data_IF_615056671303
#
_entry.id   IF_615056671303
#
_cell.length_a   1.000
_cell.length_b   1.000
_cell.length_c   1.000
_cell.angle_alpha   90.00
_cell.angle_beta   90.00
_cell.angle_gamma   90.00
#
_symmetry.space_group_name_H-M   'P 1'
#
loop_
_entity.id
_entity.type
_entity.pdbx_description
1 polymer ?
#
# COMPACT_ATOMS: atom_id res chain seq x y z
N UNK A 1 -2.20 -19.97 -1.06
CA UNK A 1 -3.75 -19.12 -0.89
C UNK A 1 -4.57 -19.31 -2.12
N UNK A 2 -5.73 -19.48 -2.10
CA UNK A 2 -7.05 -19.14 -3.60
C UNK A 2 -7.16 -18.58 -3.59
N UNK A 3 -6.71 -18.56 -5.17
CA UNK A 3 -7.40 -17.05 -5.66
C UNK A 3 -8.29 -16.07 -5.55
N UNK A 4 -8.67 -15.19 -5.35
CA UNK A 4 -9.92 -14.58 -5.07
C UNK A 4 -11.23 -15.10 -5.91
N UNK A 5 -11.00 -15.85 -7.01
CA UNK A 5 -12.04 -16.35 -7.90
C UNK A 5 -12.45 -17.41 -7.21
N UNK A 6 -11.74 -18.22 -6.96
CA UNK A 6 -11.87 -19.65 -5.63
C UNK A 6 -12.10 -19.39 -4.77
N UNK A 7 -11.50 -18.20 -3.87
CA UNK A 7 -12.49 -17.62 -2.82
C UNK A 7 -14.26 -17.10 -2.69
N UNK A 8 -14.59 -16.40 -3.79
CA UNK A 8 -15.81 -15.89 -4.09
C UNK A 8 -16.63 -16.73 -5.16
N UNK A 9 -16.32 -18.02 -5.61
CA UNK A 9 -16.85 -19.17 -6.42
C UNK A 9 -17.31 -17.83 -8.29
N UNK A 10 -16.35 -17.39 -8.35
CA UNK A 10 -16.17 -16.61 -9.46
C UNK A 10 -15.71 -18.26 -10.65
N UNK A 11 -16.61 -17.37 -12.03
CA UNK A 11 -15.99 -18.73 -12.84
C UNK A 11 -14.50 -18.34 -13.30
N UNK A 12 -13.74 -18.95 -14.39
CA UNK A 12 -12.36 -19.01 -14.97
C UNK A 12 -12.38 -17.79 -15.60
N UNK A 13 -11.85 -16.99 -16.25
CA UNK A 13 -11.65 -15.53 -16.76
C UNK A 13 -10.19 -15.34 -17.32
N UNK A 14 -9.74 -15.79 -18.74
CA UNK A 14 -8.30 -15.49 -19.43
C UNK A 14 -7.91 -14.00 -19.46
N UNK A 15 -9.05 -13.16 -18.67
CA UNK A 15 -8.53 -11.83 -18.92
C UNK A 15 -8.71 -11.83 -16.95
N UNK A 16 -7.02 -11.36 -16.29
CA UNK A 16 -6.91 -11.48 -15.10
C UNK A 16 -7.63 -11.41 -14.19
N UNK A 17 -8.41 -10.08 -14.32
CA UNK A 17 -9.94 -9.36 -13.22
C UNK A 17 -10.35 -8.69 -14.41
N UNK A 18 -11.93 -8.74 -14.10
CA UNK A 18 -13.19 -7.86 -15.16
C UNK A 18 -13.69 -7.78 -14.46
N UNK A 19 -15.01 -7.32 -14.55
CA UNK A 19 -16.11 -7.07 -14.18
C UNK A 19 -16.86 -7.68 -13.20
N UNK A 20 -16.66 -9.21 -13.25
CA UNK A 20 -16.51 -10.31 -12.70
C UNK A 20 -15.91 -9.72 -11.15
N UNK A 21 -14.69 -9.49 -11.52
CA UNK A 21 -14.20 -9.33 -10.34
C UNK A 21 -14.53 -8.03 -9.48
N UNK A 22 -15.19 -6.81 -10.15
CA UNK A 22 -15.10 -5.76 -9.47
C UNK A 22 -16.49 -6.19 -8.84
N UNK A 23 -17.78 -6.53 -9.40
CA UNK A 23 -18.56 -7.36 -8.87
C UNK A 23 -18.50 -8.17 -7.70
N UNK A 24 -17.59 -9.26 -7.37
CA UNK A 24 -17.07 -9.81 -6.16
C UNK A 24 -16.09 -8.38 -5.28
N UNK A 25 -15.62 -7.82 -5.12
CA UNK A 25 -15.06 -6.51 -4.48
C UNK A 25 -16.27 -5.66 -3.83
N UNK A 26 -17.24 -5.49 -4.75
CA UNK A 26 -18.84 -4.73 -4.31
C UNK A 26 -19.30 -5.80 -2.82
N UNK A 27 -19.48 -7.23 -3.96
CA UNK A 27 -20.44 -7.94 -3.30
C UNK A 27 -19.73 -8.40 -1.69
N UNK A 28 -18.31 -8.93 -1.76
CA UNK A 28 -18.06 -8.91 -0.89
C UNK A 28 -16.92 -8.62 -0.09
N UNK A 29 -16.25 -7.30 -0.60
CA UNK A 29 -15.51 -6.15 0.03
C UNK A 29 -16.34 -5.76 1.89
N UNK A 30 -17.81 -5.66 1.56
CA UNK A 30 -18.21 -4.85 2.77
C UNK A 30 -18.02 -6.00 4.26
N UNK A 31 -18.06 -7.11 3.98
CA UNK A 31 -17.81 -8.03 5.23
C UNK A 31 -18.49 -8.31 6.30
N UNK A 32 -20.10 -7.65 6.38
CA UNK A 32 -21.14 -7.53 7.39
C UNK A 32 -20.91 -6.25 7.96
N UNK A 33 -20.03 -4.76 7.12
CA UNK A 33 -19.39 -3.49 7.86
C UNK A 33 -20.73 -3.14 7.22
N UNK A 34 -20.90 -2.68 6.10
CA UNK A 34 -21.64 -2.29 4.60
C UNK A 34 -20.63 -0.85 3.86
N UNK A 35 -19.12 -1.47 4.17
CA UNK A 35 -18.06 -0.71 3.63
C UNK A 35 -16.79 -1.38 3.07
N UNK A 36 -16.38 -1.07 2.18
CA UNK A 36 -15.91 -1.86 1.19
C UNK A 36 -13.82 -0.96 1.14
N UNK A 37 -13.28 -1.35 1.78
CA UNK A 37 -11.44 -1.15 1.87
C UNK A 37 -11.24 -1.95 0.94
N UNK A 38 -10.62 -0.72 -0.18
CA UNK A 38 -9.17 -1.13 -1.14
C UNK A 38 -8.05 -0.30 -0.86
N UNK A 39 -6.61 -0.93 -0.79
CA UNK A 39 -5.72 -1.26 -0.87
C UNK A 39 -4.90 -1.03 -2.55
N UNK A 40 -4.66 0.31 -2.76
CA UNK A 40 -3.97 0.13 -4.12
C UNK A 40 -2.34 0.85 -4.12
N UNK A 41 -1.80 0.17 -4.55
CA UNK A 41 0.13 0.91 -4.90
C UNK A 41 -0.33 2.08 -6.11
N UNK A 42 0.70 2.91 -6.21
CA UNK A 42 0.89 3.66 -7.14
C UNK A 42 1.07 3.30 -8.31
N UNK A 43 2.02 2.18 -8.50
CA UNK A 43 2.17 1.47 -9.65
C UNK A 43 0.86 0.77 -10.24
N UNK A 44 0.06 0.56 -9.57
CA UNK A 44 -1.19 -0.21 -9.88
C UNK A 44 -2.36 0.59 -10.39
N UNK A 45 -2.15 2.04 -9.68
CA UNK A 45 -3.47 2.91 -10.42
C UNK A 45 -3.84 3.08 -11.52
N UNK A 46 -2.67 3.26 -12.34
CA UNK A 46 -3.42 3.55 -14.08
C UNK A 46 -4.00 2.33 -14.71
N UNK A 47 -3.12 1.08 -14.18
CA UNK A 47 -3.86 0.34 -15.20
C UNK A 47 -5.12 0.07 -14.30
N UNK A 48 -5.36 -0.17 -13.16
CA UNK A 48 -6.80 0.16 -12.72
C UNK A 48 -7.89 1.47 -13.31
N UNK A 49 -7.27 2.37 -13.62
CA UNK A 49 -8.45 3.47 -13.96
C UNK A 49 -8.54 2.97 -15.29
N UNK A 50 -7.53 2.42 -15.98
CA UNK A 50 -8.26 2.01 -17.70
C UNK A 50 -8.81 1.18 -17.87
N UNK A 51 -8.63 0.40 -16.81
CA UNK A 51 -9.53 -0.95 -16.82
C UNK A 51 -10.80 -0.76 -16.01
N UNK A 52 -11.20 -0.11 -15.62
CA UNK A 52 -12.54 0.71 -14.83
C UNK A 52 -12.89 1.79 -16.02
N UNK A 53 -12.32 2.55 -16.71
CA UNK A 53 -12.91 2.84 -17.78
C UNK A 53 -13.49 2.42 -18.62
N UNK A 54 -12.40 1.17 -19.21
CA UNK A 54 -13.26 0.30 -20.26
C UNK A 54 -14.53 -0.15 -20.11
N UNK A 55 -14.80 -1.01 -18.55
CA UNK A 55 -16.09 -1.50 -17.82
C UNK A 55 -17.23 -0.55 -17.52
N UNK A 56 -16.68 1.16 -17.10
CA UNK A 56 -17.50 1.49 -16.94
C UNK A 56 -17.48 3.17 -17.88
N UNK A 57 -17.86 3.39 -19.25
CA UNK A 57 -17.54 4.15 -20.08
C UNK A 57 -18.01 5.41 -19.66
N UNK A 58 -18.77 6.86 -19.86
CA UNK A 58 -18.43 7.73 -19.76
C UNK A 58 -19.06 8.72 -18.40
N UNK A 59 -18.03 7.80 -17.68
CA UNK A 59 -17.73 8.79 -16.02
C UNK A 59 -16.90 9.40 -16.24
N UNK A 60 -17.19 10.60 -15.74
CA UNK A 60 -16.89 12.02 -16.44
C UNK A 60 -15.34 12.69 -14.87
N UNK A 61 -15.32 11.68 -14.00
CA UNK A 61 -14.08 11.46 -13.03
C UNK A 61 -13.76 10.57 -12.51
N UNK A 62 -12.40 10.39 -12.24
CA UNK A 62 -11.90 9.16 -11.55
C UNK A 62 -12.28 8.92 -10.12
N UNK A 63 -12.74 10.08 -9.26
CA UNK A 63 -13.09 9.67 -7.89
C UNK A 63 -14.98 8.92 -8.32
N UNK A 64 -15.34 9.64 -9.55
CA UNK A 64 -16.89 9.69 -9.72
C UNK A 64 -16.96 8.12 -10.17
N UNK A 65 -15.84 7.49 -10.77
CA UNK A 65 -15.66 6.11 -11.27
C UNK A 65 -14.86 5.42 -10.33
N UNK A 66 -14.36 5.58 -9.21
CA UNK A 66 -13.31 4.66 -8.12
C UNK A 66 -15.26 4.37 -7.59
N UNK A 67 -16.16 5.40 -7.09
CA UNK A 67 -17.21 5.62 -6.42
C UNK A 67 -17.95 4.39 -7.02
N UNK A 68 -18.53 4.61 -8.12
CA UNK A 68 -19.32 3.84 -8.77
C UNK A 68 -19.01 2.67 -8.84
N UNK A 69 -17.41 2.32 -9.50
CA UNK A 69 -17.44 0.77 -9.67
C UNK A 69 -16.95 0.16 -8.55
N UNK A 70 -16.46 0.72 -7.47
CA UNK A 70 -15.89 0.02 -6.05
C UNK A 70 -16.76 0.38 -4.92
N UNK A 71 -17.52 1.14 -5.28
CA UNK A 71 -17.81 2.26 -4.00
C UNK A 71 -17.06 3.16 -2.82
N UNK A 72 -15.63 3.32 -3.55
CA UNK A 72 -14.44 3.82 -2.84
C UNK A 72 -15.36 5.37 -2.96
N UNK A 73 -15.46 6.28 -1.85
CA UNK A 73 -15.58 7.97 -1.84
C UNK A 73 -14.57 8.78 -0.26
N UNK A 74 -13.86 8.00 0.34
CA UNK A 74 -13.30 8.04 1.30
C UNK A 74 -11.66 7.84 0.76
N UNK A 75 -10.71 8.57 0.92
CA UNK A 75 -9.38 8.29 0.60
C UNK A 75 -8.48 8.61 1.87
N UNK A 76 -7.42 7.69 2.09
CA UNK A 76 -6.50 7.28 3.19
C UNK A 76 -5.27 7.07 2.33
N UNK A 77 -4.48 8.30 3.19
CA UNK A 77 -2.63 8.23 2.38
C UNK A 77 -1.86 7.93 3.36
N UNK A 78 -1.38 6.75 3.38
CA UNK A 78 -0.54 6.11 4.41
C UNK A 78 1.20 6.66 3.09
N UNK A 79 1.60 7.69 4.18
CA UNK A 79 2.89 7.96 3.67
C UNK A 79 4.13 7.62 4.52
N UNK A 80 5.27 7.47 4.45
CA UNK A 80 6.55 7.22 5.07
C UNK A 80 7.06 8.15 4.76
N UNK A 81 7.82 9.12 6.27
CA UNK A 81 8.86 10.16 6.32
C UNK A 81 9.96 9.73 5.92
N UNK A 82 10.58 8.41 6.65
CA UNK A 82 12.07 7.92 6.29
C UNK A 82 12.37 6.96 4.82
N UNK A 83 12.23 7.75 3.69
CA UNK A 83 12.09 7.38 2.60
C UNK A 83 13.54 6.14 2.11
N UNK A 84 14.56 6.61 3.25
CA UNK A 84 16.06 5.43 2.79
C UNK A 84 15.61 4.38 3.62
N UNK A 85 15.01 4.51 4.90
CA UNK A 85 14.79 3.32 5.95
C UNK A 85 13.57 2.19 4.52
N UNK A 86 12.34 2.86 4.62
CA UNK A 86 11.53 2.67 3.04
C UNK A 86 12.06 1.40 2.02
N UNK A 87 13.53 2.23 1.53
CA UNK A 87 14.10 2.00 -0.05
C UNK A 87 15.04 0.29 0.61
N UNK A 88 15.63 0.57 1.71
CA UNK A 88 16.31 -0.80 2.15
C UNK A 88 15.25 -1.51 2.57
N UNK A 89 14.13 -1.55 2.72
CA UNK A 89 13.08 -1.86 4.03
C UNK A 89 12.85 -2.76 2.47
N UNK A 90 12.57 -2.18 1.30
CA UNK A 90 11.62 -2.91 0.03
C UNK A 90 13.01 -3.71 -1.09
N UNK A 91 13.96 -3.15 -0.80
CA UNK A 91 15.29 -4.10 -1.63
C UNK A 91 15.18 -5.51 -0.80
N UNK A 92 15.16 -5.39 0.69
CA UNK A 92 15.38 -6.36 1.72
C UNK A 92 14.39 -7.61 1.11
N UNK A 93 13.13 -6.89 1.27
CA UNK A 93 11.80 -7.81 0.89
C UNK A 93 12.19 -8.40 -0.53
N UNK A 94 12.63 -7.81 -1.52
CA UNK A 94 12.45 -7.90 -3.12
C UNK A 94 13.90 -9.15 -3.12
N UNK A 95 14.66 -8.95 -1.99
CA UNK A 95 16.01 -10.11 -2.64
C UNK A 95 15.42 -11.10 -1.47
N UNK A 96 14.88 -11.26 -1.04
CA UNK A 96 14.72 -12.31 0.63
C UNK A 96 13.29 -13.01 -0.17
N UNK A 97 12.50 -12.47 -0.49
CA UNK A 97 10.73 -12.52 -1.15
C UNK A 97 10.05 -12.33 0.09
N UNK A 98 10.48 -11.82 1.54
CA UNK A 98 9.73 -12.01 2.85
C UNK A 98 9.33 -10.71 2.94
N UNK A 99 7.80 -10.38 2.55
CA UNK A 99 7.34 -9.51 2.42
C UNK A 99 6.71 -8.79 4.22
N UNK A 100 6.15 -10.02 4.69
CA UNK A 100 5.21 -9.88 6.12
C UNK A 100 5.66 -10.86 6.89
N UNK A 101 6.21 -10.69 8.29
CA UNK A 101 6.07 -11.94 9.59
C UNK A 101 5.12 -11.76 10.11
N UNK A 102 4.55 -12.32 11.26
CA UNK A 102 3.20 -12.71 12.18
C UNK A 102 4.39 -12.25 13.53
N UNK A 103 3.32 -11.76 14.61
CA UNK A 103 3.77 -11.66 15.54
C UNK A 103 4.72 -12.27 16.22
N UNK A 104 4.28 -13.53 16.30
CA UNK A 104 5.37 -14.94 16.33
C UNK A 104 6.44 -15.13 15.53
N UNK A 105 6.90 -14.73 14.57
CA UNK A 105 8.45 -14.38 13.97
C UNK A 105 8.24 -15.62 12.91
N UNK A 106 6.58 -15.99 12.51
CA UNK A 106 6.72 -16.95 11.50
C UNK A 106 6.18 -16.09 10.57
N UNK A 107 6.57 -17.06 9.17
CA UNK A 107 6.72 -16.16 8.09
C UNK A 107 5.07 -16.11 7.48
N UNK A 108 4.77 -14.79 7.07
CA UNK A 108 3.50 -14.25 6.93
C UNK A 108 2.87 -14.37 5.12
N UNK A 109 4.33 -14.11 4.65
CA UNK A 109 4.55 -13.88 3.01
C UNK A 109 5.73 -13.91 2.32
N UNK A 110 6.07 -15.24 1.87
CA UNK A 110 7.61 -15.33 0.83
C UNK A 110 7.20 -15.68 -0.88
N UNK A 111 7.85 -14.42 -1.57
CA UNK A 111 7.36 -14.87 -3.09
C UNK A 111 8.90 -15.84 -3.21
N UNK A 112 9.56 -15.71 -3.19
CA UNK A 112 11.01 -16.80 -3.33
C UNK A 112 11.42 -17.58 -2.74
N UNK A 113 12.02 -18.52 -2.80
CA UNK A 113 13.08 -19.05 -1.99
C UNK A 113 14.64 -18.27 -1.20
N UNK A 114 14.32 -18.19 -0.12
CA UNK A 114 15.65 -17.35 0.57
C UNK A 114 16.67 -17.42 -0.20
N UNK A 115 17.51 -16.24 -0.06
CA UNK A 115 18.86 -15.50 -0.46
C UNK A 115 19.60 -14.78 0.30
N UNK A 116 20.44 -15.06 1.16
CA UNK A 116 21.48 -14.08 1.87
C UNK A 116 21.67 -12.86 1.00
N UNK A 117 20.56 -11.95 1.74
CA UNK A 117 20.48 -10.48 1.15
C UNK A 117 21.81 -9.69 1.04
N UNK A 118 22.12 -8.65 0.03
CA UNK A 118 23.23 -8.39 -0.34
C UNK A 118 23.28 -6.88 -0.43
N UNK A 119 24.16 -5.89 0.48
CA UNK A 119 24.01 -4.44 0.11
C UNK A 119 24.37 -4.00 -1.13
N UNK A 120 23.98 -3.76 -1.82
CA UNK A 120 23.79 -2.46 -3.20
C UNK A 120 23.38 -1.40 -2.70
N UNK A 121 24.26 -0.70 -3.14
CA UNK A 121 23.56 0.83 -3.18
C UNK A 121 23.20 1.58 -4.19
N UNK A 122 23.56 1.17 -5.28
CA UNK A 122 22.65 1.48 -6.75
C UNK A 122 21.31 0.78 -6.72
N UNK A 123 20.87 -0.23 -6.07
CA UNK A 123 19.72 -0.79 -5.82
C UNK A 123 18.83 0.32 -4.60
N UNK A 124 19.29 0.46 -3.83
CA UNK A 124 18.80 1.43 -2.70
C UNK A 124 18.59 2.44 -3.67
N UNK A 125 19.52 3.39 -4.25
CA UNK A 125 19.34 4.60 -4.91
C UNK A 125 17.89 4.69 -5.81
N UNK A 126 18.22 3.38 -6.74
CA UNK A 126 16.73 3.25 -7.62
C UNK A 126 15.54 3.14 -6.75
N UNK A 127 15.32 2.55 -5.79
CA UNK A 127 14.32 2.07 -4.48
C UNK A 127 13.92 3.41 -4.09
N UNK A 128 14.75 4.25 -3.73
CA UNK A 128 14.50 5.75 -3.46
C UNK A 128 13.66 6.74 -4.29
N UNK A 129 14.26 6.60 -6.04
CA UNK A 129 13.99 7.53 -6.61
C UNK A 129 12.40 6.54 -7.41
N UNK A 130 12.26 5.56 -7.50
CA UNK A 130 10.75 4.74 -7.39
C UNK A 130 9.58 5.29 -6.23
N UNK A 131 10.09 5.25 -5.26
CA UNK A 131 9.74 5.53 -3.79
C UNK A 131 9.24 6.96 -4.30
N UNK A 132 10.13 8.01 -4.18
CA UNK A 132 9.55 9.31 -4.58
C UNK A 132 8.74 9.63 -5.79
N UNK A 133 9.05 8.96 -6.93
CA UNK A 133 7.82 9.21 -7.98
C UNK A 133 7.42 8.53 -7.66
N UNK A 134 6.73 7.44 -6.95
CA UNK A 134 5.25 7.07 -6.35
C UNK A 134 4.67 7.92 -5.49
N UNK A 135 5.62 9.02 -4.71
CA UNK A 135 4.78 10.08 -3.37
C UNK A 135 4.44 11.05 -4.62
N UNK A 136 5.17 11.25 -5.49
CA UNK A 136 4.67 12.31 -6.23
C UNK A 136 3.50 12.06 -6.86
N UNK A 137 3.46 10.98 -7.37
CA UNK A 137 2.23 11.11 -8.23
C UNK A 137 0.85 10.50 -7.82
N UNK A 138 1.01 10.27 -6.54
CA UNK A 138 -0.22 10.22 -5.32
C UNK A 138 -0.67 11.77 -5.17
N UNK A 139 0.74 12.54 -5.17
CA UNK A 139 0.01 13.86 -4.51
C UNK A 139 -0.30 14.52 -5.89
N UNK A 140 0.26 14.61 -7.12
CA UNK A 140 -0.84 14.88 -7.99
C UNK A 140 -1.84 14.76 -7.96
N UNK A 141 -2.19 13.16 -7.76
CA UNK A 141 -3.50 12.65 -8.58
C UNK A 141 -4.05 12.97 -7.40
N UNK A 142 -3.98 13.61 -6.10
CA UNK A 142 -4.72 13.91 -5.44
C UNK A 142 -5.04 15.25 -5.71
N UNK A 143 -4.50 16.13 -5.96
CA UNK A 143 -4.58 17.47 -6.55
C UNK A 143 -5.49 17.80 -7.57
N UNK A 144 -5.36 17.08 -9.00
CA UNK A 144 -5.58 16.91 -10.11
C UNK A 144 -6.89 16.39 -9.80
N UNK A 145 -7.62 15.56 -8.96
CA UNK A 145 -9.09 15.11 -8.21
C UNK A 145 -9.96 15.43 -7.58
N UNK A 146 -9.26 17.08 -6.70
CA UNK A 146 -9.89 17.68 -6.03
C UNK A 146 -9.81 17.26 -4.87
N UNK A 147 -9.14 15.67 -4.12
CA UNK A 147 -9.20 15.32 -3.21
C UNK A 147 -8.55 15.47 -2.11
N UNK A 148 -9.27 15.48 -0.92
CA UNK A 148 -8.29 16.28 0.21
C UNK A 148 -8.16 14.31 1.00
N UNK A 149 -7.36 13.51 1.11
CA UNK A 149 -7.12 12.41 2.09
C UNK A 149 -6.95 12.68 3.23
N UNK A 150 -7.37 11.95 4.20
CA UNK A 150 -6.62 11.49 5.69
C UNK A 150 -5.71 11.48 5.62
N UNK A 151 -4.49 12.17 5.35
CA UNK A 151 -2.79 11.41 5.78
C UNK A 151 -2.46 10.92 6.53
N UNK A 152 -1.95 9.85 6.88
CA UNK A 152 -1.33 8.81 8.06
C UNK A 152 0.30 8.74 7.46
N UNK A 153 0.87 9.03 8.35
CA UNK A 153 2.57 8.62 8.56
C UNK A 153 2.93 7.17 8.71
N UNK A 154 3.67 6.38 8.89
CA UNK A 154 4.07 4.47 8.82
C UNK A 154 4.21 5.31 10.37
N UNK A 155 4.81 6.14 10.68
CA UNK A 155 5.71 6.18 11.96
C UNK A 155 4.27 6.48 13.24
N UNK A 156 3.50 7.40 12.60
CA UNK A 156 2.39 7.58 13.87
C UNK A 156 1.87 6.11 13.94
N UNK A 157 1.24 5.51 12.89
CA UNK A 157 0.61 4.29 12.73
C UNK A 157 1.59 3.37 13.53
N UNK A 158 2.95 2.81 13.04
CA UNK A 158 3.57 1.76 13.82
C UNK A 158 3.80 2.53 15.54
N UNK A 159 3.54 3.98 16.09
CA UNK A 159 3.82 4.51 17.49
C UNK A 159 2.50 4.08 18.01
N UNK A 160 1.29 4.31 17.52
CA UNK A 160 0.12 3.89 18.19
C UNK A 160 -1.23 3.72 17.28
N UNK A 161 -1.19 2.09 16.88
CA UNK A 161 -2.06 1.58 15.81
C UNK A 161 -3.77 2.22 16.47
N UNK A 162 -3.19 1.82 17.53
CA UNK A 162 -5.24 2.35 18.09
C UNK A 162 -5.72 3.50 17.65
N UNK A 163 -4.86 4.91 18.46
CA UNK A 163 -5.57 5.88 18.25
C UNK A 163 -5.38 6.64 16.09
N UNK A 164 -4.37 5.91 15.38
CA UNK A 164 -4.58 5.92 14.10
C UNK A 164 -5.89 5.29 13.43
N UNK A 165 -5.96 3.79 14.25
CA UNK A 165 -7.61 3.14 13.40
C UNK A 165 -8.46 3.94 13.99
N UNK A 166 -8.76 4.33 14.98
CA UNK A 166 -9.58 5.39 15.69
C UNK A 166 -10.02 6.58 14.10
N UNK A 167 -9.04 7.40 14.13
CA UNK A 167 -8.95 7.93 13.12
C UNK A 167 -9.36 8.23 12.07
N UNK A 168 -9.07 6.69 11.61
CA UNK A 168 -9.59 6.12 9.70
C UNK A 168 -10.92 6.16 10.02
N UNK A 169 -11.39 5.49 11.18
CA UNK A 169 -12.58 4.68 11.43
C UNK A 169 -13.65 6.47 11.59
N UNK A 170 -13.15 7.52 11.86
CA UNK A 170 -13.90 8.51 12.33
C UNK A 170 -14.07 8.95 10.98
N UNK A 171 -12.69 9.29 9.99
CA UNK A 171 -12.57 9.90 8.80
C UNK A 171 -13.60 8.91 7.75
N UNK A 172 -14.01 8.11 7.54
CA UNK A 172 -14.90 7.50 7.12
C UNK A 172 -16.13 7.32 7.69
N UNK A 173 -16.58 7.82 8.69
CA UNK A 173 -17.90 8.07 9.18
C UNK A 173 -18.34 7.36 9.61
N UNK A 174 -17.30 6.51 10.60
CA UNK A 174 -17.53 5.43 11.73
C UNK A 174 -17.28 5.81 13.68
N UNK A 175 -18.09 5.42 14.24
CA UNK A 175 -17.93 5.99 15.82
C UNK A 175 -17.65 4.60 16.45
N UNK A 176 -18.01 3.04 15.95
CA UNK A 176 -17.80 2.40 17.25
C UNK A 176 -17.17 0.99 16.78
N UNK A 177 -16.23 0.74 16.97
CA UNK A 177 -15.27 -0.27 16.44
C UNK A 177 -14.23 -0.70 17.87
N UNK A 178 -14.63 -2.26 18.22
CA UNK A 178 -13.35 -2.69 18.37
C UNK A 178 -12.35 -2.60 17.59
N UNK A 179 -11.06 -2.02 17.77
CA UNK A 179 -9.61 -2.10 17.76
C UNK A 179 -9.19 -2.83 18.01
N UNK A 180 -8.79 -4.01 17.33
CA UNK A 180 -7.89 -5.57 17.53
C UNK A 180 -6.60 -4.91 17.56
N UNK A 181 -5.51 -5.30 18.43
CA UNK A 181 -4.03 -4.89 18.32
C UNK A 181 -3.61 -5.55 16.95
N UNK A 182 -2.26 -4.89 16.22
CA UNK A 182 -1.90 -5.27 14.86
C UNK A 182 -0.94 -6.20 15.12
N UNK A 183 -1.46 -7.68 14.65
CA UNK A 183 -0.77 -9.22 14.90
C UNK A 183 0.50 -8.98 14.14
N UNK A 184 1.22 -7.92 13.37
CA UNK A 184 2.28 -7.81 12.70
C UNK A 184 3.50 -7.40 12.92
N UNK A 185 4.28 -8.03 13.29
CA UNK A 185 6.05 -7.85 13.86
C UNK A 185 6.62 -6.39 12.63
N UNK A 186 7.27 -5.64 13.19
CA UNK A 186 8.15 -4.51 12.81
C UNK A 186 9.20 -5.61 12.12
N UNK A 187 9.61 -5.65 10.85
CA UNK A 187 10.67 -5.95 10.29
C UNK A 187 11.97 -5.06 9.84
N UNK A 188 12.22 -5.14 11.19
CA UNK A 188 13.18 -3.76 11.59
C UNK A 188 14.28 -4.56 12.39
N UNK A 189 14.82 -5.83 11.40
CA UNK A 189 16.18 -6.46 11.60
C UNK A 189 17.40 -5.64 12.06
N UNK A 190 18.36 -5.94 12.86
CA UNK A 190 19.83 -4.98 12.47
C UNK A 190 20.35 -5.05 11.36
N UNK A 191 19.62 -6.19 10.26
CA UNK A 191 20.49 -5.88 9.07
C UNK A 191 19.89 -4.05 8.65
N UNK A 192 18.56 -3.92 8.42
CA UNK A 192 17.96 -3.04 8.09
C UNK A 192 18.50 -1.39 8.60
N UNK A 193 19.09 -1.51 9.71
CA UNK A 193 19.28 -0.52 10.40
C UNK A 193 21.24 -0.28 10.21
N UNK A 194 21.94 -1.25 9.84
CA UNK A 194 22.94 -1.32 9.20
C UNK A 194 23.25 -0.55 7.80
N UNK A 195 22.20 -0.79 7.01
CA UNK A 195 22.08 -0.68 5.47
C UNK A 195 21.81 0.79 5.53
N UNK A 196 21.12 1.10 6.34
CA UNK A 196 20.15 2.37 6.18
C UNK A 196 21.31 3.66 6.74
N UNK A 197 21.87 3.35 7.38
CA UNK A 197 23.29 3.96 8.44
C UNK A 197 24.65 3.68 6.77
N UNK A 198 24.49 2.51 6.93
CA UNK A 198 25.77 2.67 5.48
C UNK A 198 25.28 3.44 4.48
N UNK A 199 23.87 3.15 3.90
CA UNK A 199 23.52 4.26 2.71
C UNK A 199 23.58 5.63 2.88
N UNK A 200 23.30 6.42 3.80
CA UNK A 200 23.57 7.57 4.56
C UNK A 200 24.86 8.25 4.93
N UNK A 201 25.77 6.92 4.90
CA UNK A 201 27.43 7.54 5.01
C UNK A 201 27.91 8.00 3.90
N UNK A 202 27.41 6.88 2.54
CA UNK A 202 27.70 6.80 1.34
C UNK A 202 27.21 8.09 0.70
N UNK A 203 26.00 8.55 0.86
CA UNK A 203 25.13 9.44 0.73
C UNK A 203 24.72 10.91 1.40
N UNK A 204 25.56 11.24 1.25
CA UNK A 204 25.26 12.51 2.88
C UNK A 204 24.51 13.48 1.69
N UNK A 205 23.41 14.10 2.55
CA UNK A 205 22.87 15.10 2.39
C UNK A 205 23.49 15.68 1.51
N UNK A 206 23.06 16.52 0.62
CA UNK A 206 23.34 17.78 -0.35
C UNK A 206 23.69 19.19 1.03
N UNK A 207 24.54 19.81 1.17
CA UNK A 207 24.65 21.15 2.06
C UNK A 207 23.57 21.86 1.71
N UNK A 208 22.49 22.13 2.44
CA UNK A 208 21.69 23.15 2.57
C UNK A 208 22.13 24.23 1.57
N UNK A 209 21.14 25.09 0.79
CA UNK A 209 21.89 26.37 0.66
C UNK A 209 21.86 27.07 1.30
N UNK A 210 22.53 28.32 1.42
CA UNK A 210 22.51 29.19 2.69
C UNK A 210 21.72 30.01 2.57
#
# INVERSE_FOLDING_TARGET
>A
MPTFRQAWGLPPDPAEWGADYVQGVVYHGPAGTGRVGVRIMWSDMEALLDRLHSLYPGIGSETALLAKALGVDRFVHLVREDRIAQAVSLVLAEQTGLWHRHADGSERQRSRTPRPPRYDADQIERAVHLLEAEASGWSAWFAESGVTPLVITYEDLAGDPTTIVRRVVAHIGNTDVAVHEPDTMQLSDDLNRAWVTRFRDEHPPAPRPA
#
